data_IF_693314178097
#
_entry.id   IF_693314178097
#
_cell.length_a   1.000
_cell.length_b   1.000
_cell.length_c   1.000
_cell.angle_alpha   90.00
_cell.angle_beta   90.00
_cell.angle_gamma   90.00
#
_symmetry.space_group_name_H-M   'P 1'
#
loop_
_entity.id
_entity.type
_entity.pdbx_description
1 polymer ?
#
# COMPACT_ATOMS: atom_id res chain seq x y z
N UNK A 1 3.00 3.64 7.77
CA UNK A 1 3.28 4.25 8.83
C UNK A 1 4.36 4.55 10.26
N UNK A 2 4.85 3.23 10.18
CA UNK A 2 5.91 2.67 11.23
C UNK A 2 6.62 3.09 10.89
N UNK A 3 7.00 3.08 9.15
CA UNK A 3 8.41 3.51 8.79
C UNK A 3 8.38 4.05 8.18
N UNK A 4 8.03 5.35 8.98
CA UNK A 4 8.17 6.98 8.10
C UNK A 4 7.66 6.95 6.85
N UNK A 5 7.77 6.10 5.99
CA UNK A 5 7.04 6.36 4.72
C UNK A 5 7.38 5.14 3.87
N UNK A 6 7.26 5.66 2.64
CA UNK A 6 7.75 4.46 1.54
C UNK A 6 9.38 4.15 1.06
N UNK A 7 9.88 5.28 0.97
CA UNK A 7 11.53 5.10 0.81
C UNK A 7 11.78 3.93 2.34
N UNK A 8 11.75 4.49 3.27
CA UNK A 8 12.56 3.50 4.40
C UNK A 8 11.62 2.39 4.43
N UNK A 9 10.30 2.25 4.50
CA UNK A 9 9.99 0.77 3.75
C UNK A 9 10.71 -0.05 2.77
N UNK A 10 10.75 0.62 1.65
CA UNK A 10 11.45 -0.18 0.75
C UNK A 10 13.04 -0.97 1.10
N UNK A 11 13.66 0.27 2.11
CA UNK A 11 14.80 -0.18 2.24
C UNK A 11 14.77 -1.13 3.64
N UNK A 12 14.11 -1.34 4.34
CA UNK A 12 13.23 -2.03 5.49
C UNK A 12 13.05 -3.69 4.96
N UNK A 13 12.53 -3.66 3.65
CA UNK A 13 12.10 -5.11 3.04
C UNK A 13 12.61 -5.71 1.91
N UNK A 14 14.23 -4.35 1.55
CA UNK A 14 15.26 -5.25 0.71
C UNK A 14 16.12 -5.85 2.05
N UNK A 15 16.45 -5.33 2.89
CA UNK A 15 17.35 -5.98 4.18
C UNK A 15 17.13 -7.00 4.59
N UNK A 16 15.60 -7.04 4.55
CA UNK A 16 14.68 -8.36 5.36
C UNK A 16 14.68 -9.50 4.41
N UNK A 17 14.72 -8.91 3.41
CA UNK A 17 15.06 -9.94 1.96
C UNK A 17 16.31 -10.57 1.92
N UNK A 18 17.51 -9.50 2.17
CA UNK A 18 19.06 -9.87 1.88
C UNK A 18 19.45 -10.88 2.98
N UNK A 19 18.66 -10.40 4.50
CA UNK A 19 18.78 -11.89 5.39
C UNK A 19 17.92 -12.99 5.58
N UNK A 20 17.42 -13.14 4.68
CA UNK A 20 16.34 -14.29 3.75
C UNK A 20 15.20 -14.21 4.92
N UNK A 21 14.88 -13.30 5.35
CA UNK A 21 13.14 -12.97 5.99
C UNK A 21 12.32 -13.12 4.94
N UNK A 22 10.79 -13.32 5.44
CA UNK A 22 9.71 -13.25 4.39
C UNK A 22 9.20 -11.55 4.69
N UNK A 23 8.57 -11.07 4.14
CA UNK A 23 8.20 -9.52 3.92
C UNK A 23 6.20 -9.78 4.39
N UNK A 24 5.51 -9.13 5.31
CA UNK A 24 4.77 -8.79 5.00
C UNK A 24 4.58 -7.14 4.85
N UNK A 25 3.43 -6.65 4.26
CA UNK A 25 3.47 -5.58 4.09
C UNK A 25 1.91 -5.34 4.40
N UNK A 26 1.83 -4.35 5.58
CA UNK A 26 0.40 -4.19 5.71
C UNK A 26 -0.12 -2.31 6.28
N UNK A 27 -1.47 -2.51 6.17
CA UNK A 27 -1.88 -1.02 6.65
C UNK A 27 -2.58 -0.64 8.16
N UNK A 28 -3.01 0.73 8.55
CA UNK A 28 -3.91 0.94 9.36
C UNK A 28 -5.19 1.14 8.91
N UNK A 29 -6.25 1.72 10.05
CA UNK A 29 -7.59 2.06 9.20
C UNK A 29 -7.32 3.10 8.30
N UNK A 30 -6.79 3.50 6.92
CA UNK A 30 -6.36 4.38 6.37
C UNK A 30 -7.03 4.84 5.11
N UNK A 31 -6.86 5.77 4.34
CA UNK A 31 -7.73 6.65 3.21
C UNK A 31 -6.62 5.56 2.17
N UNK A 32 -7.58 5.97 1.09
CA UNK A 32 -6.63 4.99 -0.18
C UNK A 32 -5.42 5.62 -0.64
N UNK A 33 -5.32 7.06 0.12
CA UNK A 33 -4.13 7.85 -0.37
C UNK A 33 -2.43 7.18 0.30
N UNK A 34 -2.45 6.97 1.64
CA UNK A 34 -1.57 5.65 2.25
C UNK A 34 -1.88 4.45 2.19
N UNK A 35 -2.58 3.43 0.96
CA UNK A 35 -3.16 2.41 1.03
C UNK A 35 -2.64 2.23 -0.07
N UNK A 36 -2.51 3.10 -1.37
CA UNK A 36 -2.20 3.12 -2.55
C UNK A 36 -0.70 3.58 -2.16
N UNK A 37 -0.08 4.14 -1.51
CA UNK A 37 1.33 4.35 -1.43
C UNK A 37 2.11 3.13 -1.24
N UNK A 38 1.67 2.33 -0.47
CA UNK A 38 1.79 0.90 0.24
C UNK A 38 1.43 0.13 -0.62
N UNK A 39 0.41 -0.49 -1.56
CA UNK A 39 0.52 -1.04 -2.50
C UNK A 39 1.32 -1.02 -3.75
N UNK A 40 2.16 0.15 -3.89
CA UNK A 40 3.22 0.21 -4.89
C UNK A 40 4.27 -0.80 -4.34
N UNK A 41 4.57 -1.22 -2.97
CA UNK A 41 5.63 -1.58 -2.88
C UNK A 41 5.57 -3.08 -2.44
N UNK A 42 3.72 -3.93 -2.80
CA UNK A 42 3.18 -4.88 -2.69
C UNK A 42 4.07 -5.99 -3.36
N UNK A 43 4.76 -5.46 -4.64
CA UNK A 43 5.20 -6.94 -5.49
C UNK A 43 6.64 -7.15 -5.08
N UNK A 44 7.11 -6.64 -4.19
CA UNK A 44 8.23 -6.93 -3.06
C UNK A 44 7.96 -7.51 -1.83
N UNK A 45 6.89 -8.16 -1.53
CA UNK A 45 6.19 -8.26 -0.46
C UNK A 45 5.42 -9.86 -0.59
N UNK A 46 5.67 -10.76 0.35
CA UNK A 46 5.03 -12.00 0.31
C UNK A 46 3.48 -12.18 0.37
N UNK A 47 2.95 -10.95 1.49
CA UNK A 47 2.25 -10.88 1.79
C UNK A 47 1.59 -9.16 1.80
N UNK A 48 0.54 -9.16 1.50
CA UNK A 48 -0.16 -7.79 1.66
C UNK A 48 -1.56 -7.60 2.08
N UNK A 49 -1.39 -6.93 3.55
CA UNK A 49 -3.03 -6.42 4.37
C UNK A 49 -2.86 -5.41 4.21
N UNK A 50 -3.46 -4.97 2.71
CA UNK A 50 -3.88 -3.37 2.64
C UNK A 50 -5.75 -3.30 2.57
N UNK A 51 -6.12 -3.82 3.16
CA UNK A 51 -7.76 -3.01 3.41
C UNK A 51 -8.34 -2.16 4.37
N UNK A 52 -7.80 -1.85 4.54
CA UNK A 52 -7.96 -0.22 5.09
C UNK A 52 -8.72 0.92 4.44
N UNK A 53 -8.99 1.03 3.11
CA UNK A 53 -9.75 1.82 2.74
C UNK A 53 -11.31 1.10 2.64
N UNK A 54 -11.40 -0.11 2.80
CA UNK A 54 -12.22 -0.72 2.91
C UNK A 54 -12.99 -0.74 4.26
N UNK A 55 -12.36 -0.15 5.42
CA UNK A 55 -12.77 -0.35 6.50
C UNK A 55 -13.21 0.92 7.33
N UNK A 56 -13.31 2.46 6.23
CA UNK A 56 -13.19 3.55 6.77
C UNK A 56 -14.30 4.09 5.89
N UNK A 57 -15.40 5.11 6.66
CA UNK A 57 -16.77 5.54 5.57
C UNK A 57 -16.27 7.10 5.18
N UNK A 58 -15.25 7.51 4.89
CA UNK A 58 -15.28 8.93 4.74
C UNK A 58 -13.47 9.20 3.80
N UNK A 59 -13.17 8.10 3.15
CA UNK A 59 -12.26 7.96 2.33
C UNK A 59 -12.25 9.50 0.79
N UNK A 60 -11.60 10.03 1.25
CA UNK A 60 -11.41 11.42 0.28
C UNK A 60 -10.93 10.96 -0.98
N UNK A 61 -10.12 9.58 -1.44
CA UNK A 61 -9.64 9.58 -2.86
C UNK A 61 -9.88 8.46 -3.22
N UNK A 62 -9.72 8.56 -4.64
CA UNK A 62 -10.04 6.97 -5.42
C UNK A 62 -8.51 6.78 -5.44
N UNK A 63 -8.00 5.63 -5.34
CA UNK A 63 -6.83 4.72 -5.46
C UNK A 63 -6.74 3.61 -5.83
N UNK A 64 -6.07 2.56 -5.26
CA UNK A 64 -5.95 0.92 -5.25
C UNK A 64 -7.47 0.38 -5.35
N UNK A 65 -7.44 -0.65 -6.36
CA UNK A 65 -8.63 -1.60 -6.02
C UNK A 65 -8.25 -2.56 -5.67
N UNK A 66 -9.63 -3.59 -4.85
CA UNK A 66 -9.03 -4.81 -4.81
C UNK A 66 -10.30 -5.63 -5.75
N UNK A 67 -9.64 -6.32 -6.80
CA UNK A 67 -10.73 -6.95 -7.79
C UNK A 67 -10.24 -8.50 -7.94
N UNK A 68 -10.88 -8.98 -7.29
CA UNK A 68 -10.95 -10.81 -7.69
C UNK A 68 -9.39 -11.30 -6.80
N UNK A 69 -9.56 -10.59 -5.19
CA UNK A 69 -8.86 -10.61 -4.53
C UNK A 69 -6.90 -10.21 -4.69
N UNK A 70 -6.66 -9.35 -5.52
CA UNK A 70 -6.15 -8.75 -6.07
C UNK A 70 -5.66 -7.15 -5.74
N UNK A 71 -4.53 -6.66 -6.17
CA UNK A 71 -4.49 -5.06 -5.33
C UNK A 71 -4.75 -4.77 -6.72
N UNK A 72 -5.14 -3.38 -7.63
CA UNK A 72 -5.32 -2.87 -8.86
C UNK A 72 -4.99 -1.58 -8.79
N UNK A 73 -3.35 -1.82 -9.10
CA UNK A 73 -2.71 0.23 -8.47
C UNK A 73 -3.59 0.51 -9.97
N UNK A 74 -3.96 2.09 -9.49
CA UNK A 74 -4.50 2.98 -10.44
C UNK A 74 -2.96 3.13 -11.48
N UNK A 75 -3.54 3.71 -12.75
CA UNK A 75 -2.89 4.41 -14.02
C UNK A 75 -2.63 5.51 -13.61
N UNK A 76 -1.83 6.44 -13.70
CA UNK A 76 -1.21 7.92 -13.65
C UNK A 76 0.14 7.71 -13.16
N UNK A 77 0.45 8.81 -12.90
CA UNK A 77 1.73 9.76 -12.29
C UNK A 77 1.99 9.77 -10.96
N UNK A 78 3.15 9.57 -10.04
CA UNK A 78 2.84 9.53 -8.78
C UNK A 78 2.53 8.36 -8.43
N UNK A 79 1.63 8.48 -7.22
CA UNK A 79 0.82 7.50 -6.32
C UNK A 79 -0.93 7.08 -7.71
N UNK A 80 -1.36 7.71 -8.75
CA UNK A 80 -2.18 7.67 -9.30
C UNK A 80 -3.44 7.38 -8.57
N UNK A 81 -3.06 8.52 -7.27
CA UNK A 81 -4.66 9.03 -6.82
C UNK A 81 -5.57 9.58 -7.55
N UNK A 82 -6.44 10.06 -6.97
CA UNK A 82 -7.19 11.11 -7.19
C UNK A 82 -8.03 11.74 -6.33
N UNK A 83 -8.43 12.75 -5.73
CA UNK A 83 -9.02 13.31 -4.80
C UNK A 83 -10.99 13.33 -5.26
N UNK A 84 -11.58 12.83 -4.25
CA UNK A 84 -13.07 12.48 -4.24
C UNK A 84 -13.33 14.18 -4.13
N UNK A 85 -13.72 15.06 -4.79
CA UNK A 85 -14.42 16.18 -4.23
C UNK A 85 -15.68 16.52 -3.31
#
# INVERSE_FOLDING_TARGET
MKSTGIWEASRMMEEARAMGFKVLIGCMAESSCAVTAAAHLAPLADWADLDGPALISNDPFTGVKMKDGKMILPTGPGLGIEKIA
#
